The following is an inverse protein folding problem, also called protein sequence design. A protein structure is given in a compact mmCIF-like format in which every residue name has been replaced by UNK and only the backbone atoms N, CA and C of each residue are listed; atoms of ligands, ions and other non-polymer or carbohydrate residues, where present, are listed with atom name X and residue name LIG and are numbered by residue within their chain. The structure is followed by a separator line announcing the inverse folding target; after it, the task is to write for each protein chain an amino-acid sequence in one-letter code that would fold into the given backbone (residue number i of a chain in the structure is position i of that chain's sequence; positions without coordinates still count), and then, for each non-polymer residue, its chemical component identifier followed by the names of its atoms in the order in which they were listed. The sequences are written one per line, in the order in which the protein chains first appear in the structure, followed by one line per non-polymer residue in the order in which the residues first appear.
data_IF_456686405880
#
_entry.id   IF_456686405880
#
_cell.length_a   1.000
_cell.length_b   1.000
_cell.length_c   1.000
_cell.angle_alpha   90.00
_cell.angle_beta   90.00
_cell.angle_gamma   90.00
#
_symmetry.space_group_name_H-M   'P 1'
#
loop_
_entity.id
_entity.type
_entity.pdbx_description
1 polymer ?
#
# COMPACT_ATOMS: atom_id res chain seq x y z
N UNK A 1 32.04 -15.22 14.10
CA UNK A 1 30.84 -15.42 14.80
C UNK A 1 30.60 -14.38 14.30
N UNK A 2 31.22 -13.06 15.01
CA UNK A 2 30.39 -11.51 14.90
C UNK A 2 29.90 -11.03 13.79
N UNK A 3 30.38 -11.75 12.69
CA UNK A 3 29.77 -11.20 11.52
C UNK A 3 28.72 -11.40 11.11
N UNK A 4 28.52 -13.22 11.08
CA UNK A 4 27.28 -14.01 10.76
C UNK A 4 25.98 -13.48 11.86
N UNK A 5 26.36 -13.02 12.84
CA UNK A 5 25.56 -12.28 13.64
C UNK A 5 24.54 -10.70 13.13
N UNK A 6 25.77 -10.01 12.19
CA UNK A 6 25.62 -8.80 11.79
C UNK A 6 24.65 -8.83 10.18
N UNK A 7 25.10 -10.19 9.77
CA UNK A 7 23.92 -10.31 8.31
C UNK A 7 22.99 -11.02 8.85
N UNK A 8 23.28 -11.95 9.97
CA UNK A 8 21.55 -11.98 9.94
C UNK A 8 20.72 -11.17 10.63
N UNK A 9 21.36 -10.01 11.57
CA UNK A 9 20.25 -8.73 11.98
C UNK A 9 19.89 -7.90 11.33
N UNK A 10 20.29 -7.89 10.36
CA UNK A 10 20.54 -7.33 8.45
C UNK A 10 18.88 -7.64 7.91
N UNK A 11 19.49 -8.93 7.88
CA UNK A 11 18.59 -9.77 7.02
C UNK A 11 17.14 -9.04 7.90
N UNK A 12 16.84 -9.48 8.58
CA UNK A 12 15.75 -9.31 9.52
C UNK A 12 15.14 -7.66 9.73
N UNK A 13 15.85 -7.22 9.64
CA UNK A 13 15.74 -5.37 10.03
C UNK A 13 15.07 -5.25 8.30
N UNK A 14 16.21 -5.96 7.34
CA UNK A 14 15.10 -5.29 5.98
C UNK A 14 13.66 -5.75 5.46
N UNK A 15 13.64 -6.97 6.15
CA UNK A 15 12.35 -7.77 6.02
C UNK A 15 11.13 -7.15 6.80
N UNK A 16 12.05 -6.77 8.37
CA UNK A 16 10.50 -6.19 8.45
C UNK A 16 10.35 -4.75 8.06
N UNK A 17 11.40 -3.75 7.87
CA UNK A 17 10.96 -2.68 7.00
C UNK A 17 9.97 -2.84 5.57
N UNK A 18 10.64 -3.84 4.54
CA UNK A 18 9.82 -4.29 3.35
C UNK A 18 8.29 -4.55 4.12
N UNK A 19 7.87 -5.51 4.93
CA UNK A 19 6.88 -6.09 5.54
C UNK A 19 5.87 -4.53 6.20
N UNK A 20 6.48 -3.66 6.47
CA UNK A 20 5.82 -2.74 7.15
C UNK A 20 5.50 -1.76 5.86
N UNK A 21 6.48 -1.31 4.66
CA UNK A 21 6.26 -0.42 3.59
C UNK A 21 4.67 -1.16 3.03
N UNK A 22 4.81 -2.22 3.19
CA UNK A 22 4.11 -3.90 2.35
C UNK A 22 2.13 -3.37 3.06
N UNK A 23 2.41 -3.17 4.35
CA UNK A 23 1.44 -2.69 4.93
C UNK A 23 0.85 -1.66 4.66
N UNK A 24 1.56 -0.81 4.62
CA UNK A 24 1.29 0.76 4.96
C UNK A 24 1.01 1.33 2.77
N UNK A 25 1.60 0.73 2.39
CA UNK A 25 0.47 0.77 0.89
C UNK A 25 -0.57 -0.10 0.54
N UNK A 26 -0.58 -1.28 1.21
CA UNK A 26 -2.42 -2.03 1.26
C UNK A 26 -3.28 -1.04 2.28
N UNK A 27 -2.66 -0.79 3.41
CA UNK A 27 -3.70 0.46 4.08
C UNK A 27 -4.26 1.46 2.83
N UNK A 28 -3.31 2.29 2.65
CA UNK A 28 -3.66 3.28 1.29
C UNK A 28 -5.14 3.28 0.30
N UNK A 29 -4.38 2.12 -0.42
CA UNK A 29 -5.02 1.19 -1.33
C UNK A 29 -6.44 0.90 -1.29
N UNK A 30 -6.40 0.40 0.16
CA UNK A 30 -7.69 -0.15 0.73
C UNK A 30 -8.94 0.74 0.99
N UNK A 31 -8.11 1.79 1.70
CA UNK A 31 -9.06 3.62 2.28
C UNK A 31 -9.20 3.89 0.81
N UNK A 32 -8.57 3.73 -0.21
CA UNK A 32 -9.03 4.49 -1.36
C UNK A 32 -10.01 3.90 -2.04
N UNK A 33 -10.14 2.40 -2.49
CA UNK A 33 -10.97 1.79 -3.15
C UNK A 33 -12.23 1.97 -2.26
N UNK A 34 -12.66 1.74 -0.53
CA UNK A 34 -13.67 2.28 -0.09
C UNK A 34 -14.44 3.78 -0.15
N UNK A 35 -13.53 4.63 -0.31
CA UNK A 35 -13.98 6.16 -0.47
C UNK A 35 -14.37 6.23 -1.83
N UNK A 36 -13.62 5.74 -2.93
CA UNK A 36 -14.58 5.67 -4.46
C UNK A 36 -15.67 4.58 -4.64
N UNK A 37 -15.76 3.55 -3.45
CA UNK A 37 -16.66 2.84 -3.89
C UNK A 37 -18.23 3.73 -2.92
N UNK A 38 -18.46 4.35 -2.33
CA UNK A 38 -18.81 5.22 -1.67
C UNK A 38 -19.53 6.20 -2.12
N UNK A 39 -18.68 6.83 -2.49
CA UNK A 39 -18.89 8.04 -4.27
C UNK A 39 -19.56 7.48 -5.33
N UNK A 40 -19.27 6.40 -5.96
CA UNK A 40 -19.87 5.98 -6.99
C UNK A 40 -21.35 4.85 -6.42
N UNK A 41 -21.36 5.03 -5.31
CA UNK A 41 -22.98 4.19 -4.29
C UNK A 41 -23.98 5.75 -4.08
N UNK A 42 -23.31 6.56 -3.97
CA UNK A 42 -23.72 8.04 -3.31
C UNK A 42 -24.14 7.51 -2.64
N UNK A 43 -23.68 7.40 -1.52
CA UNK A 43 -23.44 6.84 0.44
C UNK A 43 -22.31 8.11 0.73
N UNK A 44 -22.78 9.26 0.50
CA UNK A 44 -22.62 10.97 0.98
C UNK A 44 -22.15 10.96 2.68
N UNK A 45 -23.18 10.04 3.57
CA UNK A 45 -22.88 10.23 5.34
C UNK A 45 -21.58 9.08 5.38
N UNK A 46 -21.43 8.11 4.49
CA UNK A 46 -20.37 7.01 4.87
C UNK A 46 -19.10 7.64 4.24
N UNK A 47 -19.27 8.56 3.05
CA UNK A 47 -18.36 9.71 3.11
C UNK A 47 -17.68 10.40 3.53
N UNK A 48 -18.63 11.23 4.12
CA UNK A 48 -18.28 12.39 5.54
C UNK A 48 -17.70 11.56 7.02
N UNK A 49 -18.22 10.32 6.93
CA UNK A 49 -17.63 9.30 8.10
C UNK A 49 -15.92 9.42 7.55
N UNK A 50 -15.73 9.25 6.62
CA UNK A 50 -14.38 8.62 5.98
C UNK A 50 -13.65 9.67 6.30
N UNK A 51 -13.93 10.99 5.14
CA UNK A 51 -13.56 12.27 5.13
C UNK A 51 -13.00 12.93 6.43
N UNK A 52 -13.67 13.00 7.45
CA UNK A 52 -13.93 13.60 8.86
C UNK A 52 -12.29 12.99 8.96
N UNK A 53 -11.78 12.01 9.51
CA UNK A 53 -11.11 11.31 9.82
C UNK A 53 -9.61 11.44 8.95
N UNK A 54 -10.00 10.95 7.82
CA UNK A 54 -8.98 11.01 6.66
C UNK A 54 -9.07 11.59 5.50
N UNK A 55 -8.72 13.18 6.02
CA UNK A 55 -8.60 14.18 5.40
C UNK A 55 -8.23 13.97 3.52
N UNK A 56 -8.44 14.94 3.03
CA UNK A 56 -7.44 15.02 1.48
C UNK A 56 -5.85 15.16 2.22
N UNK A 57 -5.80 16.48 2.49
CA UNK A 57 -4.21 16.45 3.33
C UNK A 57 -3.66 15.03 4.06
N UNK A 58 -4.30 14.37 4.68
CA UNK A 58 -3.87 13.02 5.65
C UNK A 58 -3.88 12.00 4.53
N UNK A 59 -4.52 12.03 3.66
CA UNK A 59 -4.30 10.75 2.31
C UNK A 59 -3.29 11.43 1.37
N UNK A 60 -2.85 12.23 1.04
CA UNK A 60 -1.69 12.73 0.34
C UNK A 60 -0.51 12.27 1.31
N UNK A 61 -0.23 12.63 2.47
CA UNK A 61 0.78 12.58 3.42
C UNK A 61 0.96 10.79 3.22
N UNK A 62 0.04 10.39 3.87
CA UNK A 62 0.21 8.49 3.94
C UNK A 62 0.36 8.22 2.24
N UNK A 63 -0.12 8.03 1.36
CA UNK A 63 -0.15 8.37 0.24
C UNK A 63 1.50 8.62 -0.72
N UNK A 64 2.24 9.03 0.06
CA UNK A 64 3.63 9.47 -0.34
C UNK A 64 4.63 8.84 1.06
N UNK A 65 4.14 8.83 1.77
CA UNK A 65 4.67 8.06 2.77
C UNK A 65 4.88 6.53 2.49
N UNK A 66 4.02 5.71 2.01
CA UNK A 66 3.98 4.38 1.33
C UNK A 66 4.59 4.56 -0.11
N UNK A 67 4.20 5.41 -0.83
CA UNK A 67 5.31 5.34 -1.95
C UNK A 67 6.78 5.42 -1.91
N UNK A 68 6.93 6.04 -0.70
CA UNK A 68 8.78 6.57 -0.64
C UNK A 68 9.14 4.68 0.05
N UNK A 69 8.21 4.36 1.36
CA UNK A 69 8.44 2.98 1.97
C UNK A 69 8.31 2.20 0.60
N UNK A 70 7.70 1.90 -0.33
CA UNK A 70 7.87 0.84 -1.39
C UNK A 70 8.91 1.39 -1.96
N UNK A 71 9.39 2.02 -2.59
CA UNK A 71 10.40 2.65 -3.54
C UNK A 71 11.83 2.52 -2.43
N UNK A 72 12.14 2.63 -1.26
CA UNK A 72 13.13 2.01 -0.36
C UNK A 72 13.25 0.73 -0.16
N UNK A 73 11.78 -0.22 0.11
CA UNK A 73 11.94 -1.54 0.31
C UNK A 73 11.34 -2.91 0.26
N UNK A 74 10.56 -2.13 -0.90
CA UNK A 74 9.68 -3.25 -2.15
C UNK A 74 10.58 -3.38 -2.90
N UNK A 75 9.74 -5.02 -3.26
CA UNK A 75 10.67 -5.63 -4.49
C UNK A 75 10.00 -4.65 -6.07
N UNK A 76 10.71 -5.30 -6.91
CA UNK A 76 10.54 -4.59 -8.09
C UNK A 76 9.10 -4.57 -8.23
N UNK A 77 8.49 -5.84 -8.74
CA UNK A 77 6.90 -6.21 -8.69
C UNK A 77 5.94 -5.06 -7.91
N UNK A 78 5.99 -4.56 -6.28
CA UNK A 78 5.93 -4.06 -5.30
C UNK A 78 5.48 -2.78 -5.71
N UNK A 79 7.11 -2.19 -6.78
CA UNK A 79 7.63 -0.77 -7.55
C UNK A 79 6.25 -1.09 -8.39
N UNK A 80 6.50 -1.05 -9.40
CA UNK A 80 4.95 -1.50 -10.29
C UNK A 80 3.75 -1.45 -9.78
N UNK A 81 3.47 -2.64 -8.57
CA UNK A 81 1.84 -2.58 -8.16
C UNK A 81 1.69 -0.14 -7.88
N UNK A 82 2.94 0.54 -7.33
CA UNK A 82 2.68 1.73 -7.09
C UNK A 82 2.56 1.87 -8.38
N UNK A 83 2.84 2.12 -9.59
CA UNK A 83 3.25 2.89 -11.10
C UNK A 83 1.73 2.62 -11.40
N UNK A 84 1.27 1.70 -11.12
CA UNK A 84 -0.36 0.90 -11.80
C UNK A 84 -1.20 1.63 -11.00
N UNK A 85 -1.42 1.76 -9.75
CA UNK A 85 -2.00 2.52 -8.59
C UNK A 85 -2.51 4.20 -9.05
N UNK A 86 -1.15 4.66 -9.25
CA UNK A 86 -1.02 5.90 -9.27
C UNK A 86 -2.22 6.24 -10.46
N UNK A 87 -1.93 5.75 -11.63
CA UNK A 87 -2.90 5.63 -12.95
C UNK A 87 -3.94 5.03 -12.90
N UNK A 88 -4.20 3.81 -12.13
CA UNK A 88 -5.66 3.64 -11.79
C UNK A 88 -6.74 4.34 -11.06
N UNK A 89 -5.32 5.21 -9.76
CA UNK A 89 -6.11 6.66 -8.84
C UNK A 89 -6.49 7.81 -10.00
N UNK A 90 -6.17 7.92 -10.62
CA UNK A 90 -6.02 9.63 -11.98
C UNK A 90 -7.01 9.25 -12.76
N UNK A 91 -7.70 8.13 -13.09
CA UNK A 91 -8.71 7.59 -13.64
C UNK A 91 -9.98 7.38 -13.06
N UNK A 92 -9.57 7.52 -11.59
CA UNK A 92 -10.71 6.97 -10.90
C UNK A 92 -11.36 5.38 -11.25
N UNK A 93 -10.71 4.76 -11.69
CA UNK A 93 -11.10 3.16 -12.53
C UNK A 93 -11.24 1.98 -11.11
N UNK A 94 -11.93 2.22 -10.60
CA UNK A 94 -12.16 1.05 -9.42
C UNK A 94 -12.32 -0.06 -9.29
N UNK A 95 -12.54 -0.75 -10.59
CA UNK A 95 -12.66 -1.94 -10.81
C UNK A 95 -10.98 -2.46 -11.07
N UNK A 96 -10.14 -1.60 -11.96
CA UNK A 96 -8.95 -1.88 -11.88
C UNK A 96 -8.10 -1.41 -10.15
N UNK A 97 -8.37 -0.77 -9.56
CA UNK A 97 -7.98 -0.77 -8.17
C UNK A 97 -7.95 -1.81 -7.34
N UNK A 98 -9.28 -2.22 -7.36
CA UNK A 98 -9.77 -3.69 -6.61
C UNK A 98 -8.73 -4.66 -6.91
N UNK A 99 -8.76 -4.96 -8.40
CA UNK A 99 -7.82 -5.98 -8.96
C UNK A 99 -6.36 -5.90 -8.28
N UNK A 100 -6.00 -4.71 -8.34
CA UNK A 100 -4.78 -4.50 -7.91
C UNK A 100 -4.04 -4.64 -6.39
N UNK A 101 -5.43 -4.06 -5.66
CA UNK A 101 -5.89 -4.78 -4.32
C UNK A 101 -5.27 -6.13 -4.64
N UNK A 102 -5.74 -7.07 -4.60
CA UNK A 102 -6.03 -8.48 -4.22
C UNK A 102 -4.41 -8.84 -4.74
N UNK A 103 -3.94 -8.45 -5.92
CA UNK A 103 -2.55 -8.92 -6.74
C UNK A 103 -1.85 -8.59 -6.06
N UNK A 104 -1.86 -7.29 -4.96
CA UNK A 104 -0.55 -6.99 -3.95
C UNK A 104 -0.77 -7.39 -2.95
N UNK A 105 -2.02 -8.05 -2.61
CA UNK A 105 -2.30 -9.26 -1.10
C UNK A 105 -1.42 -10.28 -1.83
N UNK A 106 -1.55 -10.66 -2.96
CA UNK A 106 -1.29 -11.93 -3.16
C UNK A 106 0.81 -11.94 -3.28
N UNK A 107 1.25 -10.90 -3.98
CA UNK A 107 2.51 -10.27 -3.90
C UNK A 107 2.83 -10.10 -2.72
N UNK A 108 2.38 -9.64 -1.83
CA UNK A 108 2.65 -9.59 -0.03
C UNK A 108 2.87 -11.05 0.55
N UNK A 109 1.86 -12.04 0.37
CA UNK A 109 1.82 -13.19 1.10
C UNK A 109 3.07 -14.03 0.16
N UNK A 110 3.25 -14.16 -1.10
CA UNK A 110 4.54 -15.16 -1.81
C UNK A 110 5.78 -14.46 -1.23
N UNK A 111 5.82 -13.05 -0.92
CA UNK A 111 6.84 -12.52 -0.49
C UNK A 111 7.68 -12.53 1.12
N UNK A 112 6.37 -12.61 1.81
CA UNK A 112 6.56 -12.67 3.27
C UNK A 112 6.57 -13.91 3.69
N UNK A 113 6.19 -14.72 2.76
CA UNK A 113 5.89 -16.36 3.52
C UNK A 113 6.93 -17.23 2.48
N UNK A 114 8.05 -16.84 1.61
CA UNK A 114 8.64 -17.09 1.31
C UNK A 114 10.33 -16.91 1.65
N UNK A 115 9.88 -15.51 2.83
CA UNK A 115 11.44 -15.47 3.52
C UNK A 115 11.56 -16.01 4.67
#
# INVERSE_FOLDING_TARGET
MVAQSREAEQHTYLRKERRDAYFEALRVAVLDVRRLRYERAGKTEKLREVEQYWTKTKRIEMSMEALNALHAFGSNEARQFAEAWRVATEADDLDTMQRLVEQFRELMRAELQAG
#
